data_IF_531332841540
#
_entry.id   IF_531332841540
#
_cell.length_a   1.000
_cell.length_b   1.000
_cell.length_c   1.000
_cell.angle_alpha   90.00
_cell.angle_beta   90.00
_cell.angle_gamma   90.00
#
_symmetry.space_group_name_H-M   'P 1'
#
loop_
_entity.id
_entity.type
_entity.pdbx_description
1 polymer ?
#
# COMPACT_ATOMS: atom_id res chain seq x y z
N UNK A 1 -16.64 10.89 10.34
CA UNK A 1 -16.08 9.30 10.98
C UNK A 1 -16.74 9.14 12.60
N UNK A 2 -17.31 7.81 12.12
CA UNK A 2 -17.82 7.42 13.62
C UNK A 2 -16.66 6.80 14.45
N UNK A 3 -16.93 6.61 15.95
CA UNK A 3 -15.96 6.27 16.78
C UNK A 3 -15.54 4.83 16.55
N UNK A 4 -16.63 4.07 16.06
CA UNK A 4 -16.11 3.00 15.80
C UNK A 4 -15.27 2.70 14.44
N UNK A 5 -15.60 3.42 13.74
CA UNK A 5 -14.74 3.48 12.49
C UNK A 5 -13.80 3.72 12.48
N UNK A 6 -13.36 5.05 13.31
CA UNK A 6 -11.76 5.45 13.62
C UNK A 6 -11.08 4.38 14.52
N UNK A 7 -11.75 3.70 15.39
CA UNK A 7 -11.21 2.78 16.15
C UNK A 7 -10.38 1.57 15.56
N UNK A 8 -11.03 1.39 14.57
CA UNK A 8 -10.95 0.17 13.84
C UNK A 8 -9.85 0.37 12.86
N UNK A 9 -9.98 2.04 12.42
CA UNK A 9 -8.72 2.85 11.57
C UNK A 9 -7.46 2.49 12.07
N UNK A 10 -7.36 2.77 13.70
CA UNK A 10 -6.46 2.97 14.89
C UNK A 10 -5.71 1.81 14.47
N UNK A 11 -6.80 0.79 14.81
CA UNK A 11 -5.82 -0.89 14.91
C UNK A 11 -5.38 -0.75 13.57
N UNK A 12 -5.67 -0.61 12.18
CA UNK A 12 -4.86 -0.97 11.07
C UNK A 12 -3.95 -0.27 10.81
N UNK A 13 -3.74 1.15 11.44
CA UNK A 13 -2.74 1.87 11.48
C UNK A 13 -1.47 1.05 12.28
N UNK A 14 -1.83 0.56 13.43
CA UNK A 14 -1.23 0.03 14.30
C UNK A 14 -0.66 -0.93 13.67
N UNK A 15 -1.38 -1.55 12.77
CA UNK A 15 -0.47 -3.19 12.13
C UNK A 15 0.19 -2.48 11.50
N UNK A 16 0.19 -1.19 10.50
CA UNK A 16 1.17 -1.05 9.45
C UNK A 16 2.06 -0.38 9.97
N UNK A 17 2.32 0.48 10.02
CA UNK A 17 3.32 2.09 9.58
C UNK A 17 3.44 2.26 11.61
N UNK A 18 2.98 2.18 12.12
CA UNK A 18 2.21 2.61 13.01
C UNK A 18 3.00 1.82 14.63
N UNK A 19 3.89 2.16 15.12
CA UNK A 19 4.60 1.55 16.34
C UNK A 19 4.33 2.10 17.63
N UNK A 20 4.28 1.10 18.81
CA UNK A 20 4.32 1.52 19.88
C UNK A 20 5.78 1.83 20.63
N UNK A 21 5.69 2.91 21.78
CA UNK A 21 6.84 3.72 22.33
C UNK A 21 7.12 2.33 23.32
N UNK A 22 8.76 2.08 23.60
CA UNK A 22 9.11 0.94 24.41
C UNK A 22 9.75 1.95 25.89
N UNK A 23 8.83 2.88 25.96
CA UNK A 23 8.35 3.81 27.45
C UNK A 23 8.26 2.75 28.42
N UNK A 24 9.50 2.74 29.46
CA UNK A 24 9.78 1.19 30.22
C UNK A 24 8.38 1.20 31.76
N UNK A 25 7.47 1.76 31.08
CA UNK A 25 6.26 2.10 32.05
C UNK A 25 5.27 0.76 32.00
N UNK A 26 5.09 -0.56 32.14
CA UNK A 26 4.16 -1.51 31.99
C UNK A 26 2.83 -1.54 32.01
N UNK A 27 2.23 -0.22 32.67
CA UNK A 27 1.01 0.03 32.86
C UNK A 27 0.48 1.29 31.93
N UNK A 28 1.32 1.63 31.20
CA UNK A 28 0.86 2.44 29.83
C UNK A 28 2.00 2.73 28.69
N UNK A 29 1.47 2.80 27.53
CA UNK A 29 2.17 3.34 26.41
C UNK A 29 1.48 4.25 25.42
N UNK A 30 2.15 4.82 24.58
CA UNK A 30 1.49 5.27 23.51
C UNK A 30 1.78 5.18 21.81
N UNK A 31 1.13 5.16 20.68
CA UNK A 31 0.84 4.90 19.43
C UNK A 31 1.95 5.50 18.87
N UNK A 32 2.99 5.27 18.33
CA UNK A 32 3.75 6.57 17.08
C UNK A 32 3.92 6.32 15.83
N UNK A 33 3.29 7.48 14.74
CA UNK A 33 3.42 6.66 13.49
C UNK A 33 4.07 7.78 12.54
N UNK A 34 4.91 7.27 11.73
CA UNK A 34 5.91 8.16 10.96
C UNK A 34 5.24 8.08 9.55
N UNK A 35 5.50 8.89 8.95
CA UNK A 35 5.88 8.69 7.37
C UNK A 35 6.43 9.62 6.59
N UNK A 36 6.81 9.32 5.42
CA UNK A 36 7.76 9.77 4.82
C UNK A 36 7.59 11.26 4.54
N UNK A 37 8.51 12.55 3.99
CA UNK A 37 8.18 13.22 3.71
C UNK A 37 7.74 13.00 1.89
N UNK A 38 8.70 11.82 1.10
CA UNK A 38 8.46 11.66 -0.61
C UNK A 38 7.64 11.62 -0.74
N UNK A 39 6.01 11.33 0.45
CA UNK A 39 4.76 11.41 -0.34
C UNK A 39 3.72 12.41 0.21
N UNK A 40 3.19 13.43 -0.77
CA UNK A 40 2.55 14.55 -0.84
C UNK A 40 1.37 14.18 0.48
N UNK A 41 0.56 12.97 0.21
CA UNK A 41 -0.20 12.41 1.19
C UNK A 41 0.30 12.35 2.36
N UNK A 42 1.23 11.82 2.86
CA UNK A 42 1.75 11.86 4.22
C UNK A 42 1.51 12.55 5.44
N UNK A 43 1.10 13.97 4.82
CA UNK A 43 0.81 14.35 5.88
C UNK A 43 -1.03 14.43 6.42
N UNK A 44 -1.73 14.23 4.83
CA UNK A 44 -3.54 13.59 5.24
C UNK A 44 -3.17 12.58 6.30
N UNK A 45 -2.45 11.64 6.05
CA UNK A 45 -2.45 10.11 6.85
C UNK A 45 -2.22 10.69 8.25
N UNK A 46 -0.84 11.21 8.72
CA UNK A 46 -0.78 11.73 9.94
C UNK A 46 -2.18 12.62 10.65
N UNK A 47 -2.69 13.83 9.61
CA UNK A 47 -3.43 14.03 10.13
C UNK A 47 -5.17 13.18 10.72
N UNK A 48 -5.31 12.26 9.36
CA UNK A 48 -6.06 11.07 9.48
C UNK A 48 -6.15 10.62 11.22
N UNK A 49 -5.17 10.42 11.23
CA UNK A 49 -4.23 9.58 12.52
C UNK A 49 -4.79 9.89 13.67
N UNK A 50 -4.80 11.36 13.58
CA UNK A 50 -4.62 11.80 14.56
C UNK A 50 -6.14 12.17 14.96
N UNK A 51 -6.72 12.78 14.34
CA UNK A 51 -8.30 12.71 14.29
C UNK A 51 -8.97 11.72 14.37
N UNK A 52 -8.64 10.71 13.95
CA UNK A 52 -9.15 9.02 14.62
C UNK A 52 -8.78 8.75 16.01
N UNK A 53 -7.90 9.14 16.68
CA UNK A 53 -7.43 9.13 17.92
C UNK A 53 -7.97 10.25 18.69
N UNK A 54 -8.48 11.25 18.69
CA UNK A 54 -9.03 12.31 19.10
C UNK A 54 -10.93 11.82 18.61
N UNK A 55 -11.19 10.99 17.66
CA UNK A 55 -12.73 10.62 18.02
C UNK A 55 -12.99 9.52 19.02
N UNK A 56 -11.63 8.90 19.60
CA UNK A 56 -11.95 7.90 20.39
C UNK A 56 -11.50 8.09 21.87
N UNK A 57 -10.89 9.42 21.57
CA UNK A 57 -10.69 10.29 23.49
C UNK A 57 -9.47 10.33 23.44
N UNK A 58 -8.66 10.06 22.41
CA UNK A 58 -7.00 10.02 23.16
C UNK A 58 -6.15 11.31 21.98
N UNK A 59 -5.66 12.04 23.18
CA UNK A 59 -5.07 13.24 23.11
C UNK A 59 -3.54 12.41 22.23
N UNK A 60 -3.87 13.47 21.00
CA UNK A 60 -2.04 13.07 19.90
C UNK A 60 -1.49 14.29 19.63
N UNK A 61 0.27 14.56 19.62
CA UNK A 61 0.62 15.67 19.18
C UNK A 61 1.43 15.20 17.97
N UNK A 62 1.82 16.27 17.23
CA UNK A 62 2.79 16.03 16.10
C UNK A 62 4.22 15.98 16.70
N UNK A 63 5.11 15.23 16.36
CA UNK A 63 6.58 15.48 16.43
C UNK A 63 7.38 16.42 15.65
N UNK A 64 8.59 16.45 15.69
CA UNK A 64 9.38 17.36 15.08
C UNK A 64 10.04 16.28 14.37
N UNK A 65 10.03 16.83 12.82
CA UNK A 65 10.10 16.09 12.13
C UNK A 65 11.52 15.05 12.14
N UNK A 66 11.73 14.34 11.70
CA UNK A 66 12.88 12.98 12.12
C UNK A 66 13.60 13.15 10.59
N UNK A 67 14.79 12.74 10.80
CA UNK A 67 15.92 12.47 9.31
C UNK A 67 16.32 10.99 9.51
N UNK A 68 16.13 10.44 8.76
CA UNK A 68 17.06 9.16 8.56
C UNK A 68 18.32 8.95 7.22
N UNK A 69 19.46 8.71 7.57
CA UNK A 69 20.62 8.80 6.54
C UNK A 69 20.42 7.30 6.50
N UNK A 70 20.46 7.05 5.33
CA UNK A 70 20.67 5.09 4.29
C UNK A 70 22.57 5.27 4.13
N UNK A 71 23.12 3.97 4.27
CA UNK A 71 23.99 3.76 4.13
C UNK A 71 24.71 4.40 2.73
N UNK A 72 23.79 4.33 1.69
CA UNK A 72 23.92 5.22 0.39
C UNK A 72 24.02 6.65 0.32
N UNK A 73 23.89 7.19 1.39
CA UNK A 73 24.01 8.62 1.81
C UNK A 73 22.83 9.24 1.30
N UNK A 74 21.59 8.47 1.16
CA UNK A 74 19.95 9.19 0.70
C UNK A 74 19.63 9.67 1.87
N UNK A 75 19.50 10.34 1.87
CA UNK A 75 18.40 11.19 3.40
C UNK A 75 16.86 11.62 3.05
N UNK A 76 16.52 10.56 3.96
CA UNK A 76 14.80 10.46 4.43
C UNK A 76 14.44 11.16 5.71
N UNK A 77 13.87 12.44 5.24
CA UNK A 77 12.86 13.35 6.42
C UNK A 77 11.51 12.55 6.22
N UNK A 78 10.81 12.20 7.91
CA UNK A 78 9.88 11.95 8.21
C UNK A 78 8.90 13.21 8.97
N UNK A 79 7.74 12.90 8.89
CA UNK A 79 6.57 13.47 9.79
C UNK A 79 6.41 12.01 10.82
N UNK A 80 6.15 12.74 12.11
CA UNK A 80 5.81 12.05 13.60
C UNK A 80 4.43 12.41 13.68
N UNK A 81 3.83 11.56 14.37
CA UNK A 81 2.50 11.98 15.33
C UNK A 81 2.44 10.68 16.76
N UNK A 82 2.40 11.14 17.92
CA UNK A 82 2.32 9.92 18.42
C UNK A 82 0.61 10.64 19.65
N UNK A 83 0.58 9.50 19.71
CA UNK A 83 -0.70 9.78 21.45
C UNK A 83 0.08 10.07 22.42
N UNK A 84 -0.77 10.94 23.25
CA UNK A 84 -0.72 10.50 24.85
C UNK A 84 -0.62 9.24 25.18
N UNK A 85 0.54 8.97 26.42
CA UNK A 85 0.35 7.77 27.15
C UNK A 85 -0.85 7.11 27.63
N UNK A 86 -1.57 6.26 27.56
CA UNK A 86 -2.54 5.88 28.45
C UNK A 86 -2.39 4.49 28.17
N UNK A 87 -3.71 4.35 29.46
CA UNK A 87 -3.69 2.31 29.49
C UNK A 87 -4.23 1.23 28.62
N UNK A 88 -5.45 2.62 28.27
CA UNK A 88 -5.97 2.56 26.60
C UNK A 88 -5.17 1.88 25.72
N UNK A 89 -4.55 2.67 25.37
CA UNK A 89 -3.39 2.07 23.99
C UNK A 89 -2.96 0.88 24.87
N UNK A 90 -2.51 0.86 25.82
CA UNK A 90 -1.90 -0.56 26.69
C UNK A 90 -2.59 -1.81 26.18
N UNK A 91 -3.81 -1.53 26.44
CA UNK A 91 -5.03 -2.43 26.53
C UNK A 91 -5.16 -2.86 25.10
N UNK A 92 -5.50 -1.84 24.05
CA UNK A 92 -5.21 -2.02 22.55
C UNK A 92 -4.47 -3.11 22.00
N UNK A 93 -3.50 -2.48 22.58
CA UNK A 93 -2.34 -3.40 22.24
C UNK A 93 -2.02 -4.90 22.36
N UNK A 94 -2.24 -5.01 24.06
CA UNK A 94 -2.52 -6.76 24.53
C UNK A 94 -3.50 -7.50 23.85
N UNK A 95 -4.19 -6.73 24.42
CA UNK A 95 -5.42 -7.30 24.34
C UNK A 95 -6.14 -7.75 23.07
N UNK A 96 -6.05 -6.71 22.33
CA UNK A 96 -7.11 -6.52 20.81
C UNK A 96 -5.83 -7.19 19.45
N UNK A 97 -4.54 -6.80 19.79
CA UNK A 97 -3.86 -7.63 18.51
C UNK A 97 -2.57 -8.49 19.20
N UNK A 98 -3.02 -8.56 20.51
CA UNK A 98 -1.75 -9.85 21.20
C UNK A 98 -0.25 -9.22 21.33
N UNK A 99 -0.31 -8.55 20.89
CA UNK A 99 1.32 -7.68 21.02
C UNK A 99 1.96 -7.75 22.64
N UNK A 100 3.04 -8.58 22.85
CA UNK A 100 3.55 -8.09 23.80
C UNK A 100 4.60 -7.24 23.92
N UNK A 101 4.64 -6.65 25.35
CA UNK A 101 5.69 -6.22 25.67
C UNK A 101 7.16 -5.96 24.93
N UNK A 102 8.07 -6.81 24.74
CA UNK A 102 8.92 -7.76 24.90
C UNK A 102 9.08 -8.00 22.94
N UNK A 103 8.39 -8.21 22.48
CA UNK A 103 8.59 -8.43 21.12
C UNK A 103 8.21 -7.26 20.10
N UNK A 104 8.90 -6.67 18.85
CA UNK A 104 8.39 -6.40 18.03
C UNK A 104 7.91 -6.97 16.89
N UNK A 105 6.59 -6.26 16.57
CA UNK A 105 5.47 -6.21 15.94
C UNK A 105 6.14 -7.13 14.71
N UNK A 106 6.74 -6.72 14.05
CA UNK A 106 7.86 -7.40 13.28
C UNK A 106 8.11 -8.88 12.81
N UNK A 107 8.33 -9.40 14.46
CA UNK A 107 8.49 -11.05 14.30
C UNK A 107 7.21 -11.63 14.53
N UNK A 108 6.43 -11.04 14.94
CA UNK A 108 5.02 -11.82 15.37
C UNK A 108 3.43 -11.17 14.79
N UNK A 109 3.25 -12.45 14.47
CA UNK A 109 1.28 -12.20 13.84
C UNK A 109 0.69 -11.61 14.67
N UNK A 110 -0.13 -10.94 15.00
CA UNK A 110 -1.42 -10.49 15.30
C UNK A 110 -2.20 -11.20 15.63
N UNK A 111 -2.79 -11.41 16.77
CA UNK A 111 -4.00 -11.90 17.36
C UNK A 111 -5.55 -11.75 17.11
N UNK A 112 -5.79 -11.06 16.19
CA UNK A 112 -7.40 -10.58 15.22
C UNK A 112 -8.00 -11.19 14.84
N UNK A 113 -8.02 -12.64 14.43
CA UNK A 113 -9.33 -13.06 13.98
C UNK A 113 -10.87 -12.61 14.04
N UNK A 114 -10.41 -11.67 15.28
CA UNK A 114 -12.06 -11.57 15.96
C UNK A 114 -12.60 -10.58 14.72
N UNK A 115 -11.65 -9.75 14.75
CA UNK A 115 -11.76 -8.64 13.62
C UNK A 115 -12.58 -9.31 12.13
N UNK A 116 -12.00 -10.48 11.47
CA UNK A 116 -13.29 -10.84 10.53
C UNK A 116 -14.45 -11.67 10.58
N UNK A 117 -14.68 -11.60 12.03
CA UNK A 117 -16.03 -11.45 11.86
C UNK A 117 -16.71 -10.02 12.39
N UNK A 118 -16.47 -9.06 12.16
CA UNK A 118 -16.85 -8.13 12.54
C UNK A 118 -17.78 -7.41 11.44
N UNK A 119 -18.87 -6.38 11.66
CA UNK A 119 -19.14 -5.68 10.45
C UNK A 119 -19.07 -5.56 9.13
N UNK A 120 -19.33 -5.05 8.14
CA UNK A 120 -18.22 -5.17 6.43
C UNK A 120 -17.68 -4.07 6.99
N UNK A 121 -18.37 -2.53 7.27
CA UNK A 121 -17.75 -1.62 7.20
C UNK A 121 -16.51 -1.33 8.52
N UNK A 122 -16.58 -2.09 9.63
CA UNK A 122 -15.43 -1.88 10.39
C UNK A 122 -14.50 -2.74 9.73
N UNK A 123 -14.29 -4.31 9.50
CA UNK A 123 -13.52 -4.26 8.52
C UNK A 123 -12.96 -3.77 7.30
N UNK A 124 -13.42 -3.07 6.59
CA UNK A 124 -13.36 -1.98 5.43
C UNK A 124 -12.60 -0.89 6.31
N UNK A 125 -13.04 -0.30 7.92
CA UNK A 125 -11.96 1.18 8.22
C UNK A 125 -10.64 -0.20 8.81
N UNK A 126 -10.95 -0.74 9.43
CA UNK A 126 -9.63 -1.56 9.62
C UNK A 126 -8.45 -1.56 8.29
N UNK A 127 -9.47 -2.50 7.39
CA UNK A 127 -8.07 -2.65 6.09
C UNK A 127 -7.61 -1.07 5.57
N UNK A 128 -8.47 -0.20 5.57
CA UNK A 128 -8.23 1.23 5.17
C UNK A 128 -6.86 1.72 6.42
N UNK A 129 -6.85 1.58 7.40
CA UNK A 129 -5.53 1.77 7.92
C UNK A 129 -4.02 1.11 7.87
N UNK A 130 -4.68 -0.01 7.91
CA UNK A 130 -3.30 -0.92 7.30
C UNK A 130 -2.77 -0.55 6.41
N UNK A 131 -3.84 -0.22 4.78
CA UNK A 131 -3.71 0.05 3.22
C UNK A 131 -2.89 1.67 3.20
N UNK A 132 -2.96 2.64 4.35
CA UNK A 132 -2.50 3.48 4.14
C UNK A 132 -1.15 3.43 4.74
N UNK A 133 -0.80 3.11 5.61
CA UNK A 133 0.37 2.46 6.21
C UNK A 133 1.34 1.37 4.96
N UNK A 134 0.85 0.30 4.86
CA UNK A 134 1.56 -0.89 3.85
C UNK A 134 1.10 -1.09 2.33
N UNK A 135 0.22 -0.69 2.55
CA UNK A 135 -0.42 -0.95 1.14
C UNK A 135 -0.03 -0.20 -0.01
N UNK A 136 -0.28 -0.79 -1.44
CA UNK A 136 0.58 -0.11 -2.23
C UNK A 136 0.27 -0.44 -3.70
N UNK A 137 -0.06 0.03 -4.80
CA UNK A 137 -1.08 -0.43 -5.80
C UNK A 137 0.43 0.05 -7.46
N UNK A 138 0.36 -0.57 -8.27
CA UNK A 138 1.71 -0.59 -9.52
C UNK A 138 0.93 -0.61 -10.57
N UNK A 139 1.44 0.70 -11.01
CA UNK A 139 0.55 0.94 -12.62
C UNK A 139 1.43 -0.58 -13.37
N UNK A 140 2.42 -0.40 -13.69
CA UNK A 140 3.94 -0.89 -15.10
C UNK A 140 3.20 -2.65 -14.50
N UNK A 141 2.66 -3.23 -13.74
CA UNK A 141 2.22 -3.92 -13.38
C UNK A 141 0.81 -3.83 -12.79
N UNK A 142 -0.45 -4.31 -13.49
CA UNK A 142 -1.71 -3.81 -12.89
C UNK A 142 -2.18 -4.52 -11.69
N UNK A 143 -1.96 -4.55 -10.62
CA UNK A 143 -1.83 -5.01 -9.21
C UNK A 143 -1.66 -4.31 -8.08
N UNK A 144 -2.30 -4.60 -6.95
CA UNK A 144 -2.52 -3.42 -5.65
C UNK A 144 -1.69 -4.86 -4.53
N UNK A 145 -1.63 -4.39 -3.20
CA UNK A 145 -1.30 -5.25 -2.30
C UNK A 145 -1.02 -4.20 -0.70
N UNK A 146 -0.37 -5.31 -0.39
CA UNK A 146 -0.46 -4.71 1.18
C UNK A 146 1.21 -5.53 1.66
N UNK A 147 2.44 -4.72 2.02
CA UNK A 147 3.38 -5.69 2.40
C UNK A 147 3.07 -5.93 3.73
N UNK A 148 3.68 -7.33 3.86
CA UNK A 148 3.53 -7.41 5.37
C UNK A 148 4.41 -8.74 5.19
N UNK A 149 5.61 -9.00 6.28
CA UNK A 149 6.11 -10.39 6.46
C UNK A 149 5.08 -11.30 7.42
N UNK A 150 4.43 -10.87 8.55
CA UNK A 150 4.34 -11.81 9.58
C UNK A 150 2.56 -11.99 9.39
N UNK A 151 2.16 -10.97 8.83
CA UNK A 151 0.36 -11.11 8.52
C UNK A 151 -0.26 -11.01 7.71
N UNK A 152 0.16 -12.16 6.69
CA UNK A 152 0.04 -12.47 5.49
C UNK A 152 -1.37 -12.80 5.82
N UNK A 153 -1.37 -14.21 6.37
CA UNK A 153 -3.01 -15.44 6.32
C UNK A 153 -3.79 -14.53 6.89
N UNK A 154 -3.48 -13.52 7.90
CA UNK A 154 -4.85 -13.09 8.15
C UNK A 154 -5.48 -11.60 7.32
N UNK A 155 -4.24 -10.96 6.39
CA UNK A 155 -4.34 -9.76 5.81
C UNK A 155 -5.25 -10.73 4.48
N UNK A 156 -4.99 -11.69 4.09
CA UNK A 156 -5.53 -12.64 2.51
C UNK A 156 -7.17 -12.90 3.08
N UNK A 157 -7.28 -13.54 4.50
CA UNK A 157 -8.20 -13.89 5.08
C UNK A 157 -9.35 -12.80 5.20
N UNK A 158 -9.17 -11.57 5.73
CA UNK A 158 -9.74 -10.35 5.66
C UNK A 158 -10.40 -9.62 4.17
N UNK A 159 -8.83 -9.79 3.34
CA UNK A 159 -9.55 -9.48 1.94
C UNK A 159 -10.93 -10.26 1.45
N UNK A 160 -10.25 -11.53 1.47
CA UNK A 160 -11.53 -12.44 1.24
C UNK A 160 -12.73 -12.37 1.78
N UNK A 161 -12.58 -12.13 2.99
CA UNK A 161 -13.88 -11.47 3.91
C UNK A 161 -14.84 -10.43 3.33
N UNK A 162 -14.20 -9.36 2.39
CA UNK A 162 -14.47 -8.39 1.43
C UNK A 162 -15.12 -8.59 0.18
N UNK A 163 -14.51 -10.02 -0.04
CA UNK A 163 -14.65 -10.47 -1.49
C UNK A 163 -13.79 -10.06 -2.24
N UNK A 164 -12.31 -9.44 -2.07
CA UNK A 164 -11.05 -9.37 -2.53
C UNK A 164 -10.24 -10.47 -2.30
N UNK A 165 -10.08 -11.11 -3.56
CA UNK A 165 -8.78 -12.26 -3.30
C UNK A 165 -7.31 -12.06 -3.64
N UNK A 166 -6.32 -12.50 -2.55
CA UNK A 166 -5.37 -12.37 -3.03
C UNK A 166 -4.95 -13.30 -2.22
N UNK A 167 -3.76 -13.29 -3.12
CA UNK A 167 -2.41 -14.52 -2.69
C UNK A 167 -1.26 -14.24 -2.20
N UNK A 168 -0.73 -15.16 -1.35
CA UNK A 168 0.46 -15.02 -1.36
C UNK A 168 1.61 -14.69 -2.20
N UNK A 169 2.78 -13.63 -1.39
CA UNK A 169 3.90 -13.02 -2.15
C UNK A 169 5.07 -12.85 -1.45
N UNK A 170 6.29 -12.93 -1.41
CA UNK A 170 7.52 -12.83 -0.19
C UNK A 170 7.63 -11.12 -1.38
N UNK A 171 7.47 -10.22 -0.60
CA UNK A 171 6.92 -9.89 1.08
C UNK A 171 5.62 -9.36 1.14
N UNK A 172 5.00 -9.80 0.11
CA UNK A 172 3.27 -9.01 -0.20
C UNK A 172 2.08 -10.02 -0.24
N UNK A 173 0.99 -9.45 0.67
CA UNK A 173 -0.43 -10.02 -0.01
C UNK A 173 -0.56 -9.35 -1.50
N UNK A 174 -1.04 -10.00 -2.43
CA UNK A 174 -1.14 -8.77 -3.49
C UNK A 174 -2.28 -9.58 -4.02
N UNK A 175 -2.85 -8.44 -4.92
CA UNK A 175 -4.31 -8.45 -5.53
C UNK A 175 -4.13 -8.31 -7.20
N UNK A 176 -4.31 -9.74 -7.88
CA UNK A 176 -3.32 -9.30 -9.17
C UNK A 176 -4.68 -9.44 -10.15
N UNK A 177 -5.80 -10.39 -9.76
CA UNK A 177 -6.37 -10.72 -10.71
C UNK A 177 -7.42 -9.57 -11.04
N UNK A 178 -8.04 -9.51 -12.59
CA UNK A 178 -8.50 -8.18 -12.91
C UNK A 178 -9.99 -8.36 -11.98
N UNK A 179 -10.72 -8.75 -11.89
CA UNK A 179 -11.76 -8.38 -10.69
C UNK A 179 -11.61 -8.37 -9.55
N UNK A 180 -10.70 -8.80 -9.02
CA UNK A 180 -10.56 -8.27 -7.37
C UNK A 180 -9.78 -7.25 -7.68
N UNK A 181 -9.08 -6.73 -8.28
CA UNK A 181 -8.59 -5.41 -8.49
C UNK A 181 -9.65 -4.12 -8.59
N UNK A 182 -10.99 -4.58 -9.65
CA UNK A 182 -11.93 -3.80 -8.93
C UNK A 182 -12.38 -3.91 -8.25
N UNK A 183 -12.53 -4.96 -7.43
CA UNK A 183 -13.72 -5.23 -6.02
C UNK A 183 -12.56 -4.23 -5.84
N UNK A 184 -11.44 -4.21 -4.83
CA UNK A 184 -10.70 -3.81 -4.66
C UNK A 184 -10.17 -2.19 -4.65
N UNK A 185 -10.91 -1.73 -5.72
CA UNK A 185 -10.80 -0.53 -6.34
C UNK A 185 -12.30 0.29 -5.74
N UNK A 186 -13.26 -0.57 -5.84
CA UNK A 186 -14.61 -0.02 -5.28
C UNK A 186 -14.50 -0.09 -3.67
N UNK A 187 -13.74 -0.82 -2.91
CA UNK A 187 -13.70 -0.97 -1.72
C UNK A 187 -12.78 0.34 -1.20
N UNK A 188 -12.83 1.43 -0.99
CA UNK A 188 -12.05 2.56 -0.77
C UNK A 188 -11.02 2.05 0.32
N UNK A 189 -9.89 1.21 -0.21
CA UNK A 189 -8.85 0.55 0.21
C UNK A 189 -8.17 2.00 0.81
N UNK A 190 -7.58 3.23 0.56
CA UNK A 190 -6.40 3.48 0.59
C UNK A 190 -7.87 5.26 1.31
N UNK A 191 -7.66 5.68 2.44
CA UNK A 191 -8.46 6.71 2.82
C UNK A 191 -7.85 8.26 2.81
N UNK A 192 -6.75 7.78 3.24
CA UNK A 192 -5.56 9.28 3.13
C UNK A 192 -4.40 8.92 2.73
N UNK A 193 -3.81 7.96 1.75
CA UNK A 193 -3.15 7.61 0.38
C UNK A 193 -3.64 8.06 -0.52
N UNK A 194 -4.26 8.99 -0.78
CA UNK A 194 -4.84 9.89 -1.81
C UNK A 194 -4.07 9.09 -2.90
N UNK A 195 -2.52 9.47 -3.00
CA UNK A 195 -1.80 8.78 -4.35
C UNK A 195 -1.49 7.82 -4.83
N UNK A 196 -2.18 6.71 -3.61
CA UNK A 196 -2.25 5.03 -3.73
C UNK A 196 -3.41 5.24 -4.17
N UNK A 197 -4.73 5.44 -3.80
CA UNK A 197 -6.21 5.25 -4.34
C UNK A 197 -6.32 5.99 -6.39
N UNK A 198 -5.38 7.32 -6.34
CA UNK A 198 -5.34 7.50 -7.83
C UNK A 198 -4.86 6.48 -8.40
N UNK A 199 -3.64 5.94 -8.08
CA UNK A 199 -2.79 4.65 -8.72
C UNK A 199 -4.15 3.43 -9.24
N UNK A 200 -4.54 2.84 -8.04
CA UNK A 200 -5.42 2.01 -7.71
C UNK A 200 -6.47 2.21 -9.05
N UNK A 201 -7.27 3.23 -8.98
CA UNK A 201 -8.01 3.68 -10.33
C UNK A 201 -7.69 3.75 -11.53
N UNK A 202 -6.57 4.71 -12.03
CA UNK A 202 -6.20 3.75 -12.89
C UNK A 202 -5.68 3.31 -12.89
N UNK A 203 -5.64 1.71 -12.37
CA UNK A 203 -5.42 0.12 -12.79
C UNK A 203 -6.79 -0.17 -13.37
N UNK A 204 -7.60 0.22 -12.64
CA UNK A 204 -9.14 -0.11 -13.06
C UNK A 204 -9.05 0.53 -14.29
N UNK A 205 -9.51 1.64 -14.30
CA UNK A 205 -9.53 2.34 -16.17
C UNK A 205 -8.62 1.36 -16.75
N UNK A 206 -7.23 1.42 -16.98
CA UNK A 206 -6.27 0.54 -17.66
C UNK A 206 -7.01 -1.20 -17.93
N UNK A 207 -7.14 -1.75 -17.12
CA UNK A 207 -7.41 -3.25 -16.85
C UNK A 207 -9.05 -3.13 -17.39
N UNK A 208 -9.81 -1.79 -17.55
CA UNK A 208 -10.82 -1.75 -18.73
C UNK A 208 -10.63 -1.64 -20.20
N UNK A 209 -9.68 -1.02 -21.04
CA UNK A 209 -8.76 -0.69 -21.78
C UNK A 209 -8.11 -1.67 -22.71
N UNK A 210 -7.69 -2.94 -22.02
CA UNK A 210 -7.19 -3.77 -22.53
C UNK A 210 -7.90 -4.74 -23.32
N UNK A 211 -7.67 -3.69 -24.39
CA UNK A 211 -8.04 -4.78 -25.69
C UNK A 211 -7.20 -5.55 -25.70
N UNK A 212 -7.37 -7.43 -26.05
CA UNK A 212 -6.06 -7.89 -26.78
C UNK A 212 -5.97 -8.17 -28.87
N UNK A 213 -5.75 -7.06 -28.94
CA UNK A 213 -5.55 -6.27 -30.09
C UNK A 213 -3.93 -6.47 -30.39
N UNK A 214 -3.14 -7.10 -31.29
CA UNK A 214 -2.00 -7.23 -31.94
C UNK A 214 -1.38 -5.86 -32.15
N UNK A 215 -0.29 -5.86 -31.64
CA UNK A 215 0.53 -4.66 -31.90
C UNK A 215 0.84 -4.16 -33.33
N UNK A 216 -0.19 -2.98 -33.51
CA UNK A 216 -0.07 -2.44 -34.43
C UNK A 216 1.49 -1.73 -35.06
N UNK A 217 1.96 -1.09 -36.00
CA UNK A 217 3.12 -1.19 -36.78
C UNK A 217 3.34 -0.14 -36.45
N UNK A 218 2.67 0.95 -35.79
CA UNK A 218 2.77 2.23 -35.52
C UNK A 218 3.26 1.97 -33.85
N UNK A 219 2.26 1.22 -33.07
CA UNK A 219 2.06 0.49 -32.18
C UNK A 219 4.03 0.80 -31.33
N UNK A 220 4.23 -0.28 -32.61
CA UNK A 220 5.52 -0.87 -32.36
C UNK A 220 6.80 0.13 -33.00
N UNK A 221 6.77 1.18 -33.85
CA UNK A 221 7.48 2.50 -33.77
C UNK A 221 7.60 2.65 -32.26
N UNK A 222 6.52 3.73 -31.98
CA UNK A 222 6.62 4.16 -31.08
C UNK A 222 7.38 3.09 -29.79
N UNK A 223 6.90 2.07 -29.40
CA UNK A 223 7.74 1.48 -28.48
C UNK A 223 9.42 1.26 -28.65
N UNK A 224 9.50 1.23 -30.00
CA UNK A 224 11.19 0.90 -30.27
C UNK A 224 11.76 2.73 -30.30
N UNK A 225 11.00 3.70 -30.22
CA UNK A 225 11.83 4.99 -30.23
C UNK A 225 11.63 5.32 -28.97
N UNK A 226 10.85 5.32 -28.03
CA UNK A 226 10.64 5.40 -26.87
C UNK A 226 12.03 4.59 -25.96
N UNK A 227 12.27 3.42 -26.77
CA UNK A 227 13.40 2.24 -26.32
C UNK A 227 14.94 3.17 -26.92
N UNK A 228 14.90 3.78 -28.11
CA UNK A 228 16.15 4.56 -28.37
C UNK A 228 16.14 5.23 -27.56
N UNK A 229 15.43 5.89 -26.93
CA UNK A 229 15.80 6.87 -25.81
C UNK A 229 15.82 6.51 -24.89
N UNK A 230 16.23 4.98 -24.26
CA UNK A 230 16.33 4.31 -23.09
C UNK A 230 15.36 4.55 -21.75
N UNK A 231 14.12 4.71 -22.59
CA UNK A 231 13.43 4.43 -21.69
C UNK A 231 13.17 3.13 -21.35
N UNK A 232 12.80 2.38 -19.72
CA UNK A 232 12.87 1.35 -19.57
C UNK A 232 11.51 1.13 -20.20
N UNK A 233 11.17 -0.58 -20.04
CA UNK A 233 9.36 -1.04 -20.46
C UNK A 233 8.66 -0.56 -18.90
N UNK A 234 9.21 -0.19 -18.42
CA UNK A 234 7.87 0.06 -17.07
C UNK A 234 7.75 1.90 -17.54
N UNK A 235 8.48 2.43 -17.85
CA UNK A 235 8.31 3.82 -18.37
C UNK A 235 7.93 3.92 -19.91
N UNK A 236 7.70 2.98 -20.59
CA UNK A 236 7.33 3.02 -22.32
C UNK A 236 5.79 2.63 -21.29
N UNK A 237 5.58 1.63 -20.79
CA UNK A 237 3.93 1.42 -20.09
C UNK A 237 3.40 2.45 -19.86
N UNK A 238 4.06 3.24 -19.12
CA UNK A 238 3.57 5.07 -18.56
C UNK A 238 3.17 5.81 -20.11
N UNK A 239 4.21 5.52 -20.54
CA UNK A 239 3.99 6.90 -21.99
C UNK A 239 3.39 6.29 -22.84
N UNK A 240 2.67 5.23 -23.25
CA UNK A 240 1.82 4.56 -23.73
C UNK A 240 0.26 4.71 -23.19
N UNK A 241 -0.16 4.37 -22.04
CA UNK A 241 -1.07 4.76 -21.67
C UNK A 241 -1.51 6.40 -21.93
N UNK A 242 -0.22 7.21 -20.88
CA UNK A 242 -0.44 8.88 -21.02
C UNK A 242 -1.12 9.64 -22.42
N UNK A 243 -0.31 9.11 -23.21
CA UNK A 243 0.01 10.01 -24.41
C UNK A 243 -1.06 9.27 -25.29
N UNK A 244 -1.22 8.27 -25.57
CA UNK A 244 -2.57 7.23 -26.48
C UNK A 244 -3.22 6.67 -25.64
N UNK A 245 -3.44 6.49 -24.36
CA UNK A 245 -4.54 5.59 -23.93
C UNK A 245 -4.48 4.10 -24.34
N UNK A 246 -3.07 3.67 -24.12
CA UNK A 246 -2.71 2.43 -24.82
C UNK A 246 -1.86 1.38 -23.75
N UNK A 247 -2.67 0.47 -22.95
CA UNK A 247 -2.38 -0.40 -21.88
C UNK A 247 -1.35 -1.56 -22.83
N UNK A 248 0.32 -1.39 -22.63
CA UNK A 248 0.98 -2.79 -22.71
C UNK A 248 1.48 -3.30 -21.68
N UNK A 249 1.41 -4.51 -20.84
CA UNK A 249 2.17 -4.84 -19.57
C UNK A 249 4.13 -4.43 -20.08
N UNK A 250 4.40 -4.50 -19.34
CA UNK A 250 6.34 -4.30 -19.12
C UNK A 250 6.68 -5.60 -19.37
N UNK A 251 6.31 -6.41 -19.15
CA UNK A 251 6.65 -7.82 -19.92
C UNK A 251 6.49 -7.95 -21.52
N UNK A 252 5.26 -7.53 -21.78
CA UNK A 252 4.85 -7.27 -23.24
C UNK A 252 5.86 -6.28 -24.47
N UNK A 253 6.12 -5.67 -23.56
CA UNK A 253 6.81 -4.42 -24.22
C UNK A 253 8.43 -5.01 -24.02
N UNK A 254 9.08 -5.39 -22.89
CA UNK A 254 10.46 -6.12 -23.36
C UNK A 254 9.80 -7.61 -24.06
N UNK A 255 9.60 -8.13 -24.36
CA UNK A 255 9.19 -8.82 -24.99
C UNK A 255 9.29 -9.17 -26.63
N UNK A 256 8.56 -7.82 -26.65
CA UNK A 256 8.70 -6.46 -28.40
C UNK A 256 10.15 -6.49 -28.47
N UNK A 257 10.74 -5.94 -27.45
CA UNK A 257 11.58 -5.23 -27.88
C UNK A 257 12.63 -6.20 -28.45
N UNK A 258 13.02 -7.12 -27.28
CA UNK A 258 13.81 -8.38 -27.47
C UNK A 258 13.65 -9.23 -29.00
N UNK A 259 12.47 -9.21 -29.11
CA UNK A 259 12.08 -10.03 -30.81
C UNK A 259 12.57 -9.31 -31.87
N UNK A 260 12.90 -7.56 -31.46
CA UNK A 260 13.01 -6.56 -32.76
C UNK A 260 14.42 -6.31 -32.66
N UNK A 261 15.23 -6.85 -31.76
CA UNK A 261 16.21 -6.22 -31.17
C UNK A 261 17.45 -7.83 -32.25
N UNK A 262 16.76 -8.68 -32.02
CA UNK A 262 17.21 -9.65 -32.73
C UNK A 262 17.15 -9.96 -33.86
N UNK A 263 15.60 -9.41 -34.83
CA UNK A 263 15.34 -9.50 -36.14
C UNK A 263 16.78 -8.67 -36.74
N UNK A 264 17.26 -7.72 -36.26
CA UNK A 264 18.56 -6.70 -36.58
C UNK A 264 19.39 -7.09 -36.74
N UNK A 265 19.71 -8.20 -35.77
CA UNK A 265 21.17 -8.90 -35.66
C UNK A 265 21.19 -9.59 -36.77
N UNK A 266 20.23 -10.70 -37.06
CA UNK A 266 19.91 -11.66 -38.08
C UNK A 266 19.37 -11.32 -39.70
N UNK A 267 19.60 -9.74 -39.74
CA UNK A 267 19.58 -9.23 -40.96
C UNK A 267 20.87 -8.16 -41.16
N UNK A 268 22.08 -8.36 -40.49
CA UNK A 268 22.88 -7.41 -40.83
C UNK A 268 24.55 -9.01 -40.94
N UNK A 269 23.71 -9.67 -40.96
CA UNK A 269 24.32 -11.14 -41.30
C UNK A 269 24.08 -11.34 -42.71
#
# INVERSE_FOLDING_TARGET
MLKHFAFMYILGVIVSDGGFSSSGVHTSTCVKLSASKTYYWSKDFGRGFRYALAKVGISSMRDKDGVTRHENGKTVEFRSWRSFQTPFVRWMKDSLLGLRSSTPKSQIPIQADWILRMPHDWRVAFLQGVSDGDGWANITEPNAGITSMVNKDFLIRLLTSLGVEASRSTPNVIIRKKDAVRRAARLPMFRHAAGRQERLTRIMVMLDSVKRRRISEEELKTIMALHKQRFSSGQITKELLSKFGIFRRSSTIRNVIKRNSKKKVENLD
#
